data_IF_292140991935
#
_entry.id   IF_292140991935
#
_cell.length_a   1.000
_cell.length_b   1.000
_cell.length_c   1.000
_cell.angle_alpha   90.00
_cell.angle_beta   90.00
_cell.angle_gamma   90.00
#
_symmetry.space_group_name_H-M   'P 1'
#
loop_
_entity.id
_entity.type
_entity.pdbx_description
1 polymer ?
#
# COMPACT_ATOMS: atom_id res chain seq x y z
N UNK A 1 -23.08 -12.44 51.16
CA UNK A 1 -24.14 -11.76 49.90
C UNK A 1 -23.23 -11.73 48.91
N UNK A 2 -23.12 -12.24 48.01
CA UNK A 2 -21.88 -12.41 47.29
C UNK A 2 -22.02 -11.62 45.81
N UNK A 3 -21.50 -10.27 45.52
CA UNK A 3 -21.65 -9.39 44.28
C UNK A 3 -21.51 -9.93 42.94
N UNK A 4 -20.93 -11.03 43.10
CA UNK A 4 -20.34 -11.68 41.58
C UNK A 4 -21.72 -12.31 40.91
N UNK A 5 -22.70 -12.91 41.94
CA UNK A 5 -23.98 -13.49 41.25
C UNK A 5 -24.77 -12.79 40.28
N UNK A 6 -24.43 -11.13 40.18
CA UNK A 6 -25.05 -10.64 39.42
C UNK A 6 -24.88 -10.72 37.97
N UNK A 7 -23.69 -10.15 37.55
CA UNK A 7 -22.88 -10.35 36.82
C UNK A 7 -22.94 -11.37 35.38
N UNK A 8 -22.25 -12.60 36.46
CA UNK A 8 -22.46 -13.54 35.73
C UNK A 8 -24.17 -14.36 35.08
N UNK A 9 -25.06 -13.76 35.71
CA UNK A 9 -26.33 -14.14 35.12
C UNK A 9 -26.80 -12.79 33.80
N UNK A 10 -26.02 -12.00 34.10
CA UNK A 10 -26.04 -11.03 32.97
C UNK A 10 -25.45 -10.99 31.39
N UNK A 11 -24.13 -12.03 31.98
CA UNK A 11 -23.16 -12.24 30.70
C UNK A 11 -24.30 -13.53 30.08
N UNK A 12 -24.85 -14.82 30.71
CA UNK A 12 -25.56 -15.69 30.81
C UNK A 12 -26.59 -15.46 29.80
N UNK A 13 -27.32 -14.15 30.01
CA UNK A 13 -28.69 -13.84 29.24
C UNK A 13 -27.84 -13.57 27.63
N UNK A 14 -26.75 -12.82 27.51
CA UNK A 14 -26.23 -12.27 26.19
C UNK A 14 -25.34 -13.79 26.06
N UNK A 15 -25.74 -14.89 25.82
CA UNK A 15 -25.07 -15.84 25.31
C UNK A 15 -24.00 -16.69 25.92
N UNK A 16 -23.09 -15.89 26.73
CA UNK A 16 -21.79 -16.50 27.12
C UNK A 16 -22.61 -17.68 28.51
N UNK A 17 -21.90 -18.35 27.63
CA UNK A 17 -21.53 -19.56 28.28
C UNK A 17 -20.24 -20.26 28.69
N UNK A 18 -20.08 -20.10 30.12
CA UNK A 18 -18.25 -20.37 30.40
C UNK A 18 -18.24 -21.95 30.45
N UNK A 19 -18.92 -22.99 29.91
CA UNK A 19 -18.68 -24.16 30.09
C UNK A 19 -18.15 -24.94 28.47
N UNK A 20 -18.18 -23.49 27.62
CA UNK A 20 -17.65 -23.90 25.86
C UNK A 20 -16.45 -22.71 26.16
N UNK A 21 -15.44 -23.62 26.48
CA UNK A 21 -13.99 -22.82 26.51
C UNK A 21 -14.00 -22.08 25.14
N UNK A 22 -14.03 -21.14 24.30
CA UNK A 22 -13.61 -20.61 22.98
C UNK A 22 -14.00 -21.87 22.00
N UNK A 23 -15.56 -21.88 21.33
CA UNK A 23 -15.77 -22.18 20.23
C UNK A 23 -15.28 -20.64 19.12
N UNK A 24 -14.20 -20.28 19.34
CA UNK A 24 -13.60 -19.54 18.41
C UNK A 24 -12.73 -20.20 17.50
N UNK A 25 -12.82 -21.75 17.09
CA UNK A 25 -12.15 -22.74 16.43
C UNK A 25 -12.57 -22.64 15.00
N UNK A 26 -14.13 -22.25 14.73
CA UNK A 26 -14.37 -23.09 13.50
C UNK A 26 -15.39 -21.68 12.88
N UNK A 27 -14.36 -20.83 12.37
CA UNK A 27 -14.72 -19.81 11.57
C UNK A 27 -13.37 -19.49 10.92
N UNK A 28 -12.42 -20.28 10.98
CA UNK A 28 -11.36 -19.76 9.76
C UNK A 28 -11.89 -19.90 8.59
N UNK A 29 -12.14 -18.94 8.00
CA UNK A 29 -12.57 -18.57 6.20
C UNK A 29 -11.44 -18.65 5.78
N UNK A 30 -11.01 -20.08 5.24
CA UNK A 30 -10.24 -20.32 4.37
C UNK A 30 -10.58 -19.69 3.27
N UNK A 31 -9.60 -18.70 2.36
CA UNK A 31 -9.42 -18.23 1.71
C UNK A 31 -8.98 -19.12 0.87
N UNK A 32 -9.46 -19.21 -0.66
CA UNK A 32 -9.23 -20.18 -1.86
C UNK A 32 -8.36 -19.32 -2.59
N UNK A 33 -7.90 -18.12 -2.65
CA UNK A 33 -6.60 -17.42 -2.88
C UNK A 33 -5.94 -16.00 -2.22
N UNK A 34 -5.08 -16.21 -2.20
CA UNK A 34 -4.13 -14.72 -1.51
C UNK A 34 -3.73 -13.96 -2.59
N UNK A 35 -3.82 -12.73 -2.85
CA UNK A 35 -3.09 -11.73 -3.48
C UNK A 35 -1.72 -11.25 -2.66
N UNK A 36 -0.42 -11.67 -3.28
CA UNK A 36 0.79 -11.01 -2.60
C UNK A 36 1.28 -9.66 -3.32
N UNK A 37 1.15 -8.19 -3.02
CA UNK A 37 1.28 -7.66 -3.56
C UNK A 37 2.84 -7.01 -3.07
N UNK A 38 3.70 -7.47 -3.86
CA UNK A 38 5.10 -7.36 -3.51
C UNK A 38 5.73 -5.87 -3.23
N UNK A 39 6.18 -5.35 -2.20
CA UNK A 39 6.75 -4.00 -2.05
C UNK A 39 7.85 -3.13 -2.05
N UNK A 40 8.55 -4.68 -2.00
CA UNK A 40 10.48 -4.52 -1.97
C UNK A 40 11.07 -3.87 -2.53
N UNK A 41 10.61 -3.67 -4.14
CA UNK A 41 11.21 -2.77 -5.07
C UNK A 41 11.35 -1.09 -5.21
N UNK A 42 9.90 -1.09 -4.47
CA UNK A 42 9.54 0.47 -3.83
C UNK A 42 9.92 0.58 -2.36
N UNK A 43 9.07 -0.02 -1.56
CA UNK A 43 8.90 0.15 -0.10
C UNK A 43 10.38 -0.09 0.32
N UNK A 44 10.94 -1.24 -0.32
CA UNK A 44 12.31 -1.75 0.81
C UNK A 44 12.98 -1.04 0.31
N UNK A 45 13.21 -0.36 -0.75
CA UNK A 45 14.23 -0.16 -1.84
C UNK A 45 14.73 1.57 -0.86
N UNK A 46 13.50 1.93 -0.70
CA UNK A 46 13.51 3.12 -0.88
C UNK A 46 14.10 3.86 0.68
N UNK A 47 14.46 3.12 1.71
CA UNK A 47 14.84 3.22 2.97
C UNK A 47 16.76 2.31 2.98
N UNK A 48 17.07 2.05 2.13
CA UNK A 48 18.71 1.61 1.97
C UNK A 48 19.40 2.89 1.34
N UNK A 49 20.42 2.82 2.09
CA UNK A 49 21.54 3.77 2.41
C UNK A 49 22.21 4.06 0.99
N UNK A 50 22.74 2.56 0.34
CA UNK A 50 23.38 2.11 -0.23
C UNK A 50 22.84 2.01 -1.92
N UNK A 51 23.05 3.07 -2.74
CA UNK A 51 22.84 3.21 -4.30
C UNK A 51 22.61 2.18 -4.91
N UNK A 52 21.67 1.99 -5.36
CA UNK A 52 20.95 0.49 -6.11
C UNK A 52 21.13 1.12 -7.83
N UNK A 53 22.08 0.47 -8.52
CA UNK A 53 21.52 1.01 -9.86
C UNK A 53 20.56 0.39 -10.93
N UNK A 54 19.85 1.23 -11.82
CA UNK A 54 18.48 0.94 -12.44
C UNK A 54 18.59 -0.35 -13.28
N UNK A 55 20.03 -0.99 -13.50
CA UNK A 55 20.32 -2.15 -13.96
C UNK A 55 19.73 -3.57 -13.04
N UNK A 56 20.54 -3.70 -11.83
CA UNK A 56 20.06 -4.22 -10.20
C UNK A 56 18.62 -4.41 -9.65
N UNK A 57 17.74 -3.34 -9.84
CA UNK A 57 16.36 -3.26 -9.81
C UNK A 57 15.99 -3.36 -10.90
N UNK A 58 15.94 -3.45 -12.05
CA UNK A 58 15.43 -4.28 -13.15
C UNK A 58 15.61 -5.44 -13.41
N UNK A 59 17.30 -6.45 -12.72
CA UNK A 59 16.97 -7.49 -12.42
C UNK A 59 16.03 -8.14 -11.08
N UNK A 60 16.38 -7.48 -10.26
CA UNK A 60 15.31 -7.48 -9.10
C UNK A 60 14.04 -7.84 -9.32
N UNK A 61 13.53 -6.76 -9.83
CA UNK A 61 11.86 -6.86 -10.41
C UNK A 61 11.35 -8.05 -11.68
N UNK A 62 12.76 -8.21 -12.46
CA UNK A 62 12.26 -9.61 -13.26
C UNK A 62 12.52 -11.08 -12.27
N UNK A 63 13.83 -11.18 -11.46
CA UNK A 63 13.52 -11.94 -10.74
C UNK A 63 12.01 -12.72 -9.93
N UNK A 64 11.52 -11.45 -9.48
CA UNK A 64 10.24 -11.34 -8.29
C UNK A 64 9.20 -11.44 -9.74
N UNK A 65 9.10 -11.14 -10.64
CA UNK A 65 8.11 -11.61 -12.18
C UNK A 65 8.71 -13.16 -12.19
N UNK A 66 9.42 -13.51 -12.08
CA UNK A 66 10.14 -14.73 -12.23
C UNK A 66 9.83 -16.27 -11.12
N UNK A 67 9.48 -15.74 -10.51
CA UNK A 67 9.15 -16.24 -8.91
C UNK A 67 7.65 -16.35 -8.67
N UNK A 68 7.19 -15.75 -9.64
CA UNK A 68 5.58 -15.89 -9.66
C UNK A 68 4.78 -14.79 -8.88
N UNK A 69 5.16 -13.94 -8.88
CA UNK A 69 4.57 -12.69 -8.08
C UNK A 69 3.82 -11.95 -9.12
N UNK A 70 2.41 -11.73 -9.01
CA UNK A 70 1.30 -11.00 -10.08
C UNK A 70 1.15 -9.90 -9.71
N UNK A 71 2.05 -9.34 -8.57
CA UNK A 71 1.38 -7.81 -8.02
C UNK A 71 3.16 -7.55 -7.46
N UNK A 72 3.44 -6.41 -8.15
CA UNK A 72 4.50 -5.71 -7.84
C UNK A 72 4.54 -4.31 -8.06
N UNK A 73 4.73 -4.01 -6.95
CA UNK A 73 5.27 -2.22 -6.91
C UNK A 73 6.57 -1.40 -6.95
N UNK A 74 6.65 -1.49 -8.14
CA UNK A 74 8.26 -1.22 -8.92
C UNK A 74 8.99 -0.24 -8.65
N UNK A 75 8.49 1.37 -8.36
CA UNK A 75 9.13 2.42 -8.01
C UNK A 75 7.86 3.36 -7.24
N UNK A 76 8.55 4.73 -6.98
CA UNK A 76 7.31 5.93 -6.68
C UNK A 76 7.92 7.44 -7.55
N UNK A 77 6.57 7.43 -8.42
CA UNK A 77 7.24 8.79 -8.95
C UNK A 77 6.94 9.75 -8.00
N UNK A 78 7.71 9.99 -6.94
CA UNK A 78 8.11 11.10 -5.88
C UNK A 78 9.01 12.06 -6.49
N UNK A 79 9.37 13.53 -5.45
CA UNK A 79 10.71 13.94 -6.10
C UNK A 79 11.61 13.76 -5.90
N UNK A 80 12.58 13.29 -6.68
CA UNK A 80 14.11 12.86 -6.02
C UNK A 80 14.74 13.68 -5.11
N UNK A 81 14.40 14.77 -4.68
CA UNK A 81 15.16 15.25 -3.54
C UNK A 81 14.87 14.18 -2.61
N UNK A 82 13.69 14.06 -2.05
CA UNK A 82 13.06 13.47 -1.22
C UNK A 82 13.69 11.72 -0.55
N UNK A 83 13.76 11.37 -1.87
CA UNK A 83 13.89 9.70 -1.96
C UNK A 83 14.99 9.87 -3.13
N UNK A 84 16.65 10.22 -3.44
CA UNK A 84 17.07 9.76 -3.94
C UNK A 84 17.53 8.51 -5.18
N UNK A 85 17.23 7.48 -3.98
CA UNK A 85 17.15 6.18 -4.41
C UNK A 85 16.09 5.29 -5.41
N UNK A 86 15.26 6.67 -5.70
CA UNK A 86 13.81 6.18 -6.70
C UNK A 86 13.50 7.45 -8.02
N UNK A 87 14.86 7.86 -7.99
CA UNK A 87 15.25 9.23 -8.81
C UNK A 87 14.99 8.43 -10.48
N UNK A 88 15.62 7.49 -10.75
CA UNK A 88 15.11 6.69 -12.45
C UNK A 88 13.98 6.21 -12.31
N UNK A 89 12.96 6.29 -11.76
CA UNK A 89 11.65 5.84 -11.92
C UNK A 89 11.62 5.44 -13.22
N UNK A 90 11.67 6.79 -14.15
CA UNK A 90 10.99 6.76 -15.27
C UNK A 90 11.58 5.45 -16.59
N UNK A 91 13.15 5.81 -16.30
CA UNK A 91 14.01 4.69 -16.72
C UNK A 91 13.88 3.42 -16.77
N UNK A 92 13.84 2.76 -15.23
CA UNK A 92 13.67 1.79 -14.54
C UNK A 92 12.44 1.26 -15.21
N UNK A 93 10.80 2.01 -14.87
CA UNK A 93 9.54 1.37 -15.89
C UNK A 93 10.00 1.13 -16.78
N UNK A 94 10.41 1.96 -18.07
CA UNK A 94 10.39 1.83 -19.37
C UNK A 94 11.39 0.73 -20.05
N UNK A 95 12.47 0.22 -18.84
CA UNK A 95 13.45 -0.72 -19.08
C UNK A 95 12.77 -2.19 -18.58
N UNK A 96 11.64 -2.61 -18.02
CA UNK A 96 11.23 -3.58 -17.76
C UNK A 96 10.42 -4.57 -18.92
N UNK A 97 10.76 -5.38 -19.00
CA UNK A 97 10.21 -6.46 -19.68
C UNK A 97 8.55 -7.09 -18.98
N UNK A 98 7.59 -6.32 -19.80
CA UNK A 98 5.94 -5.96 -19.26
C UNK A 98 5.67 -8.16 -19.30
N UNK A 99 5.59 -8.55 -18.20
CA UNK A 99 4.97 -9.88 -18.17
C UNK A 99 3.74 -10.06 -18.31
N UNK A 100 2.79 -11.10 -19.02
CA UNK A 100 1.47 -11.41 -19.24
C UNK A 100 0.90 -11.74 -17.64
N UNK A 101 0.16 -11.32 -17.12
CA UNK A 101 -0.51 -11.67 -15.69
C UNK A 101 -0.03 -10.88 -14.73
N UNK A 102 1.13 -10.30 -15.00
CA UNK A 102 1.77 -9.52 -13.63
C UNK A 102 1.73 -7.91 -14.08
N UNK A 103 1.35 -7.62 -12.76
CA UNK A 103 0.82 -5.67 -12.26
C UNK A 103 1.62 -5.37 -12.17
N UNK A 104 2.50 -3.99 -12.34
CA UNK A 104 3.67 -3.56 -12.41
C UNK A 104 3.26 -1.50 -11.97
N UNK A 105 2.86 -2.23 -10.52
CA UNK A 105 2.27 -0.56 -10.14
C UNK A 105 3.26 0.36 -9.66
N UNK A 106 3.00 1.76 -9.63
CA UNK A 106 4.16 2.84 -8.96
C UNK A 106 3.14 3.61 -8.03
N UNK A 107 4.01 3.75 -7.17
CA UNK A 107 3.33 5.18 -5.73
C UNK A 107 3.68 6.33 -6.48
N UNK A 108 2.83 6.87 -6.76
CA UNK A 108 2.40 8.83 -7.21
C UNK A 108 1.79 9.85 -6.05
N UNK A 109 2.86 10.48 -5.42
CA UNK A 109 2.74 11.08 -3.86
C UNK A 109 1.56 12.50 -4.12
N UNK A 110 1.83 12.84 -5.47
CA UNK A 110 0.94 14.13 -5.77
C UNK A 110 0.72 14.06 -7.49
N UNK A 111 -0.18 15.13 -7.65
CA UNK A 111 -0.49 15.57 -9.19
C UNK A 111 0.69 15.47 -10.39
N UNK A 112 1.88 15.59 -9.74
CA UNK A 112 2.97 16.05 -11.08
C UNK A 112 3.63 14.53 -10.99
N UNK A 113 3.35 13.72 -9.89
CA UNK A 113 3.82 12.18 -9.82
C UNK A 113 2.85 11.37 -10.46
N UNK A 114 1.66 11.54 -10.57
CA UNK A 114 0.46 10.85 -11.79
C UNK A 114 1.48 11.46 -13.13
N UNK A 115 1.39 12.60 -13.44
CA UNK A 115 1.49 13.36 -14.73
C UNK A 115 2.76 12.21 -15.49
N UNK A 116 4.40 11.99 -14.40
CA UNK A 116 5.11 11.51 -15.11
C UNK A 116 4.65 10.02 -14.91
N UNK A 117 3.73 8.95 -14.24
CA UNK A 117 3.56 8.05 -14.01
C UNK A 117 2.75 7.58 -15.56
N UNK A 118 1.50 8.78 -15.76
CA UNK A 118 1.05 8.35 -16.94
C UNK A 118 1.49 8.51 -18.33
N UNK A 119 2.72 9.61 -18.44
CA UNK A 119 3.57 9.61 -19.37
C UNK A 119 4.42 8.05 -19.48
N UNK A 120 4.89 7.66 -17.95
CA UNK A 120 5.71 6.45 -18.29
C UNK A 120 4.60 5.06 -18.84
N UNK A 121 3.39 5.15 -18.68
CA UNK A 121 2.40 4.22 -19.47
C UNK A 121 2.06 3.39 -18.59
N UNK A 122 2.44 3.86 -17.26
CA UNK A 122 2.33 2.76 -15.70
C UNK A 122 0.50 2.34 -16.02
N UNK A 123 0.68 0.98 -15.72
CA UNK A 123 -0.38 0.45 -15.86
C UNK A 123 -1.66 0.14 -14.45
N UNK A 124 -1.06 0.72 -13.15
CA UNK A 124 -1.95 0.85 -11.71
C UNK A 124 -1.19 1.72 -11.05
N UNK A 125 -1.05 2.53 -10.09
CA UNK A 125 -0.85 3.50 -9.68
C UNK A 125 -1.00 3.31 -8.03
N UNK A 126 -0.25 3.83 -7.33
CA UNK A 126 -0.67 3.94 -5.74
C UNK A 126 -0.66 5.05 -4.85
N UNK A 127 -1.57 5.56 -4.48
CA UNK A 127 -1.49 6.98 -3.19
C UNK A 127 -1.36 6.34 -1.83
N UNK A 128 -1.26 7.50 -1.16
CA UNK A 128 -1.35 7.34 0.05
C UNK A 128 -1.91 8.01 1.06
N UNK A 129 -2.65 8.01 2.25
CA UNK A 129 -3.14 9.28 2.57
C UNK A 129 -2.76 8.63 4.41
N UNK A 130 -3.05 10.04 5.20
CA UNK A 130 -2.55 9.79 6.87
C UNK A 130 -4.14 9.46 7.50
N UNK A 131 -4.17 8.38 8.36
CA UNK A 131 -5.44 8.56 9.69
C UNK A 131 -4.98 9.27 11.16
N UNK A 132 -3.63 9.90 10.59
CA UNK A 132 -3.57 10.82 11.89
C UNK A 132 -3.19 12.17 10.88
N UNK A 133 -3.78 13.29 11.75
CA UNK A 133 -3.29 14.47 11.53
C UNK A 133 -1.98 14.99 11.55
N UNK A 134 -1.69 14.57 12.95
CA UNK A 134 0.32 15.27 13.13
C UNK A 134 0.89 14.00 12.55
N UNK A 135 0.56 13.41 12.01
CA UNK A 135 1.27 12.41 10.88
C UNK A 135 1.54 12.60 9.85
N UNK A 136 0.34 12.82 9.45
CA UNK A 136 -0.13 13.92 7.96
C UNK A 136 0.94 14.75 7.57
N UNK A 137 0.44 16.34 8.73
CA UNK A 137 1.38 17.89 8.56
C UNK A 137 3.37 17.19 8.95
N UNK A 138 3.60 16.29 9.52
CA UNK A 138 4.97 15.37 9.48
C UNK A 138 5.51 15.51 8.30
N UNK A 139 4.40 14.56 7.60
CA UNK A 139 5.10 13.73 6.14
C UNK A 139 4.98 14.26 5.03
N UNK A 140 3.91 15.04 5.09
CA UNK A 140 3.60 15.91 3.66
C UNK A 140 3.22 17.17 3.82
N UNK A 141 2.93 17.46 4.84
CA UNK A 141 3.24 19.15 5.04
C UNK A 141 1.73 19.54 4.52
N UNK A 142 0.62 18.54 4.67
CA UNK A 142 -0.82 18.99 4.63
C UNK A 142 -1.62 18.51 5.63
N UNK A 143 -2.52 18.51 5.75
CA UNK A 143 -3.80 18.06 6.43
C UNK A 143 -4.73 17.02 5.92
N UNK A 144 -5.10 16.21 6.55
CA UNK A 144 -5.65 15.22 5.73
C UNK A 144 -6.74 15.27 4.65
N UNK A 145 -6.82 16.47 4.90
CA UNK A 145 -8.37 17.32 3.82
C UNK A 145 -7.92 17.77 2.75
N UNK A 146 -6.23 18.63 2.76
CA UNK A 146 -5.43 19.45 2.04
C UNK A 146 -5.11 17.60 1.13
N UNK A 147 -4.65 16.77 1.75
CA UNK A 147 -4.21 15.59 0.78
C UNK A 147 -5.11 14.74 0.39
N UNK A 148 -5.87 14.66 0.87
CA UNK A 148 -7.49 14.16 0.16
C UNK A 148 -7.71 14.51 -1.33
N UNK A 149 -7.66 15.95 -1.29
CA UNK A 149 -7.96 17.08 -2.32
C UNK A 149 -7.01 16.85 -3.28
N UNK A 150 -5.73 16.63 -3.44
CA UNK A 150 -4.95 15.65 -4.13
C UNK A 150 -5.32 14.58 -4.32
N UNK A 151 -5.41 13.62 -3.91
CA UNK A 151 -5.99 12.59 -3.98
C UNK A 151 -7.31 12.36 -5.25
N UNK A 152 -7.86 12.94 -4.78
CA UNK A 152 -9.55 13.65 -5.86
C UNK A 152 -8.80 13.97 -7.22
N UNK A 153 -8.02 14.69 -7.13
CA UNK A 153 -7.62 15.30 -8.51
C UNK A 153 -6.47 14.00 -9.41
N UNK A 154 -5.81 13.31 -8.64
CA UNK A 154 -5.16 12.17 -9.22
C UNK A 154 -6.48 10.77 -9.88
N UNK A 155 -7.27 10.58 -8.50
CA UNK A 155 -8.48 10.09 -9.35
C UNK A 155 -8.99 10.23 -10.10
N UNK A 156 -9.17 11.83 -10.54
CA UNK A 156 -9.67 12.11 -12.27
C UNK A 156 -8.77 11.93 -13.34
N UNK A 157 -7.65 12.12 -13.08
CA UNK A 157 -6.31 11.98 -14.16
C UNK A 157 -6.43 10.17 -14.10
N UNK A 158 -6.36 9.84 -13.52
CA UNK A 158 -6.47 8.00 -13.71
C UNK A 158 -7.37 7.62 -14.39
N UNK A 159 -8.54 7.66 -14.13
CA UNK A 159 -10.23 7.93 -14.65
C UNK A 159 -9.60 7.90 -15.99
N UNK A 160 -9.43 9.33 -16.53
CA UNK A 160 -9.24 9.75 -17.57
C UNK A 160 -8.04 8.95 -18.83
N UNK A 161 -7.37 8.35 -17.70
CA UNK A 161 -6.58 7.33 -18.60
C UNK A 161 -6.80 5.94 -18.53
N UNK A 162 -7.62 5.72 -17.50
CA UNK A 162 -8.00 4.21 -17.55
C UNK A 162 -6.67 3.50 -16.78
N UNK A 163 -6.42 3.78 -15.61
CA UNK A 163 -5.53 3.11 -14.84
C UNK A 163 -6.40 3.41 -13.21
N UNK A 164 -6.21 2.39 -13.22
CA UNK A 164 -6.57 1.90 -11.44
C UNK A 164 -5.55 2.34 -10.34
N UNK A 165 -6.39 3.05 -9.65
CA UNK A 165 -5.63 3.47 -8.37
C UNK A 165 -5.72 3.00 -6.71
N UNK A 166 -4.80 2.11 -6.29
CA UNK A 166 -4.74 1.73 -4.86
C UNK A 166 -4.44 2.32 -4.15
N UNK A 167 -4.94 2.22 -2.94
CA UNK A 167 -4.34 3.33 -1.77
C UNK A 167 -3.92 2.89 -0.12
N UNK A 168 -2.76 3.48 0.00
CA UNK A 168 -2.24 3.28 1.13
C UNK A 168 -3.29 4.27 2.85
N UNK A 169 -3.48 3.52 3.40
CA UNK A 169 -3.20 4.76 5.12
C UNK A 169 -2.49 3.80 5.72
N UNK A 170 -1.79 5.04 5.94
CA UNK A 170 -0.75 5.35 7.09
C UNK A 170 -1.76 5.34 8.68
N UNK A 171 -0.86 4.98 9.36
CA UNK A 171 -0.76 5.08 11.17
C UNK A 171 -2.58 4.17 11.15
N UNK A 172 -2.81 3.49 10.57
CA UNK A 172 -4.19 3.10 10.86
C UNK A 172 -4.47 1.93 12.03
N UNK A 173 -3.63 1.83 12.82
CA UNK A 173 -3.44 1.14 14.22
C UNK A 173 -2.94 1.76 15.29
N UNK A 174 -2.24 2.94 15.03
CA UNK A 174 -1.70 4.02 16.01
C UNK A 174 -0.78 4.93 15.33
N UNK A 175 -1.18 6.00 15.79
CA UNK A 175 0.18 7.00 15.23
C UNK A 175 1.57 6.98 16.46
N UNK A 176 2.56 7.14 15.82
CA UNK A 176 4.40 7.43 16.15
C UNK A 176 4.19 8.43 17.11
#
# INVERSE_FOLDING_TARGET
MDKNKGLIALLRGWGFDTATGFLYRDRMRSFSYVTIVEVGPRDGLQNIKESITTEDKVAYIQMLADAGCSHIEVTSFVHPRWVPQLADSAELYARLAQREGVCYSALVPNVRGMERAVKAAVKEVAVFISASETFSLKNTNGSIAENLQQVREIMDMARQSDIPVRAYVTTSFGCP
#
